data_IF_760222757190
#
_entry.id   IF_760222757190
#
_cell.length_a   1.000
_cell.length_b   1.000
_cell.length_c   1.000
_cell.angle_alpha   90.00
_cell.angle_beta   90.00
_cell.angle_gamma   90.00
#
_symmetry.space_group_name_H-M   'P 1'
#
loop_
_entity.id
_entity.type
_entity.pdbx_description
1 polymer ?
#
# COMPACT_ATOMS: atom_id res chain seq x y z
N UNK A 1 38.98 0.94 6.26
CA UNK A 1 37.61 0.47 5.97
C UNK A 1 36.63 1.33 5.33
N UNK A 2 35.86 0.70 4.57
CA UNK A 2 35.17 1.58 3.25
C UNK A 2 34.55 2.45 4.47
N UNK A 3 33.86 4.01 4.11
CA UNK A 3 33.09 4.94 4.33
C UNK A 3 31.66 4.25 4.37
N UNK A 4 31.21 5.46 5.64
CA UNK A 4 29.63 4.61 5.12
C UNK A 4 29.46 5.76 4.01
N UNK A 5 28.29 5.10 2.99
CA UNK A 5 27.42 3.86 3.01
C UNK A 5 27.70 2.47 2.68
N UNK A 6 29.38 2.53 1.98
CA UNK A 6 29.75 1.63 1.36
C UNK A 6 30.21 0.45 2.65
N UNK A 7 30.67 0.97 3.75
CA UNK A 7 30.93 0.38 4.58
C UNK A 7 29.70 -1.21 5.21
N UNK A 8 27.97 -0.55 5.00
CA UNK A 8 27.15 -1.04 5.29
C UNK A 8 26.81 -2.31 4.56
N UNK A 9 26.76 -2.05 2.86
CA UNK A 9 26.92 -2.83 2.09
C UNK A 9 27.98 -4.13 1.78
N UNK A 10 29.13 -3.90 2.41
CA UNK A 10 30.87 -4.81 2.66
C UNK A 10 29.92 -5.61 3.70
N UNK A 11 29.18 -5.45 4.74
CA UNK A 11 28.93 -5.86 5.96
C UNK A 11 27.73 -6.64 5.87
N UNK A 12 26.82 -6.84 4.78
CA UNK A 12 25.82 -7.65 4.93
C UNK A 12 25.96 -8.72 3.77
N UNK A 13 27.26 -9.23 3.38
CA UNK A 13 27.66 -10.05 2.34
C UNK A 13 27.74 -11.08 2.83
N UNK A 14 28.05 -11.56 4.37
CA UNK A 14 28.65 -12.59 4.59
C UNK A 14 28.26 -12.77 6.21
N UNK A 15 27.94 -13.66 6.81
CA UNK A 15 27.84 -13.86 8.37
C UNK A 15 28.78 -13.23 9.32
N UNK A 16 29.66 -13.62 8.83
CA UNK A 16 30.74 -13.07 9.89
C UNK A 16 30.90 -11.61 9.98
N UNK A 17 30.62 -11.09 8.95
CA UNK A 17 30.71 -9.15 8.76
C UNK A 17 29.82 -9.05 9.26
N UNK A 18 28.57 -9.29 9.42
CA UNK A 18 27.30 -9.38 9.87
C UNK A 18 27.51 -8.63 11.00
N UNK A 19 28.03 -10.07 11.96
CA UNK A 19 28.30 -9.78 13.42
C UNK A 19 29.45 -9.51 13.74
N UNK A 20 30.97 -8.99 13.18
CA UNK A 20 31.63 -8.25 13.33
C UNK A 20 31.63 -7.32 13.60
N UNK A 21 30.89 -6.75 12.35
CA UNK A 21 30.68 -4.65 12.29
C UNK A 21 29.11 -4.80 12.83
N UNK A 22 28.72 -5.30 13.87
CA UNK A 22 27.46 -5.29 14.51
C UNK A 22 27.99 -3.64 15.54
N UNK A 23 29.47 -2.99 15.59
CA UNK A 23 29.59 -2.13 16.22
C UNK A 23 29.55 -0.93 15.34
N UNK A 24 29.64 -1.05 14.15
CA UNK A 24 30.09 -0.13 12.94
C UNK A 24 29.31 1.02 12.83
N UNK A 25 28.28 1.14 13.08
CA UNK A 25 27.45 2.08 12.26
C UNK A 25 26.79 3.06 14.27
N UNK A 26 26.68 4.32 13.65
CA UNK A 26 26.75 5.34 14.91
C UNK A 26 24.92 5.31 14.50
N UNK A 27 24.13 6.03 15.73
CA UNK A 27 23.01 6.07 15.89
C UNK A 27 22.11 6.98 14.61
N UNK A 28 22.56 7.84 13.76
CA UNK A 28 22.30 8.67 12.81
C UNK A 28 22.65 7.53 11.50
N UNK A 29 23.54 6.70 11.66
CA UNK A 29 23.81 5.80 10.15
C UNK A 29 22.71 4.49 10.32
N UNK A 30 22.23 3.95 11.66
CA UNK A 30 21.40 3.25 11.49
C UNK A 30 19.70 4.01 11.17
N UNK A 31 19.34 5.15 11.43
CA UNK A 31 17.81 5.61 11.12
C UNK A 31 18.13 5.84 9.41
N UNK A 32 19.04 6.59 9.19
CA UNK A 32 19.12 6.86 8.04
C UNK A 32 18.95 4.99 7.07
N UNK A 33 20.09 3.84 7.38
CA UNK A 33 19.97 2.73 6.97
C UNK A 33 18.23 2.19 7.10
N UNK A 34 17.91 2.47 8.40
CA UNK A 34 16.27 2.03 8.66
C UNK A 34 15.28 2.73 7.29
N UNK A 35 15.59 3.87 7.07
CA UNK A 35 14.49 4.60 6.02
C UNK A 35 15.45 3.84 4.83
N UNK A 36 16.32 3.98 4.93
CA UNK A 36 17.23 3.61 3.69
C UNK A 36 16.14 2.09 2.66
N UNK A 37 16.24 1.38 3.88
CA UNK A 37 15.81 -0.12 3.74
C UNK A 37 14.45 -0.03 2.95
N UNK A 38 13.55 0.60 4.19
CA UNK A 38 11.77 1.45 3.90
C UNK A 38 11.86 1.49 2.63
N UNK A 39 12.27 2.67 2.16
CA UNK A 39 12.55 3.57 0.41
C UNK A 39 12.72 2.19 -0.58
N UNK A 40 13.57 1.57 -0.03
CA UNK A 40 13.81 0.09 -1.26
C UNK A 40 12.90 -0.87 -1.76
N UNK A 41 12.03 -0.82 -0.76
CA UNK A 41 10.77 -1.38 -0.23
C UNK A 41 9.68 -0.93 -0.85
N UNK A 42 9.33 0.24 -0.98
CA UNK A 42 8.52 1.08 -1.75
C UNK A 42 8.77 1.20 -2.82
N UNK A 43 10.20 1.23 -3.37
CA UNK A 43 10.01 1.56 -5.53
C UNK A 43 9.28 0.28 -5.78
N UNK A 44 9.30 -0.55 -5.47
CA UNK A 44 7.96 -2.15 -7.06
C UNK A 44 6.80 -1.11 -6.43
N UNK A 45 6.22 -0.84 -5.30
CA UNK A 45 5.14 -0.47 -4.86
C UNK A 45 4.55 0.90 -6.07
N UNK A 46 5.67 1.46 -5.85
CA UNK A 46 4.93 3.54 -6.79
C UNK A 46 4.97 2.86 -7.87
N UNK A 47 5.84 2.16 -7.96
CA UNK A 47 6.03 1.58 -9.91
C UNK A 47 4.55 0.82 -10.09
N UNK A 48 4.20 -0.11 -9.83
CA UNK A 48 2.63 -0.45 -9.63
C UNK A 48 1.94 0.25 -9.40
N UNK A 49 1.68 1.50 -8.66
CA UNK A 49 0.92 2.16 -8.44
C UNK A 49 0.53 3.01 -9.51
N UNK A 50 1.25 3.75 -10.24
CA UNK A 50 1.45 4.36 -11.63
C UNK A 50 1.08 4.14 -12.83
N UNK A 51 1.59 2.48 -12.84
CA UNK A 51 0.49 1.74 -13.81
C UNK A 51 -0.95 1.23 -13.45
N UNK A 52 -1.38 1.51 -12.91
CA UNK A 52 -2.99 1.65 -12.20
C UNK A 52 -3.59 2.74 -12.93
N UNK A 53 -4.62 1.77 -13.62
CA UNK A 53 -6.03 2.34 -14.23
C UNK A 53 -7.04 3.04 -13.53
N UNK A 54 -6.99 1.83 -12.72
CA UNK A 54 -8.09 2.74 -11.71
C UNK A 54 -7.73 1.69 -10.21
N UNK A 55 -9.13 2.10 -9.04
CA UNK A 55 -8.86 1.83 -7.82
C UNK A 55 -9.82 1.58 -7.62
N UNK A 56 -10.82 0.76 -6.85
CA UNK A 56 -12.09 0.64 -5.78
C UNK A 56 -12.12 1.94 -5.32
N UNK A 57 -13.40 2.87 -5.44
CA UNK A 57 -13.70 4.31 -4.52
C UNK A 57 -14.09 3.43 -3.29
N UNK A 58 -14.75 2.31 -2.99
CA UNK A 58 -14.94 1.51 -1.98
C UNK A 58 -13.70 1.05 -0.54
N UNK A 59 -12.93 1.06 -1.71
CA UNK A 59 -11.68 1.25 -0.76
C UNK A 59 -11.41 2.87 -0.27
N UNK A 60 -12.01 3.73 -0.56
CA UNK A 60 -11.85 4.85 0.27
C UNK A 60 -13.12 4.88 1.33
N UNK A 61 -14.34 4.83 0.83
CA UNK A 61 -15.56 4.88 0.77
C UNK A 61 -16.54 3.78 0.78
N UNK A 62 -16.18 3.36 2.19
CA UNK A 62 -17.39 1.98 2.54
C UNK A 62 -18.27 2.18 1.99
N UNK A 63 -18.90 1.36 1.44
CA UNK A 63 -21.09 1.37 1.29
C UNK A 63 -20.94 2.24 0.09
N UNK A 64 -20.39 2.73 -0.32
CA UNK A 64 -20.35 4.12 -1.32
C UNK A 64 -21.67 3.62 -2.67
N UNK A 65 -21.61 2.17 -2.99
CA UNK A 65 -22.48 1.20 -3.94
C UNK A 65 -23.70 0.88 -3.61
N UNK A 66 -23.83 0.81 -2.09
CA UNK A 66 -25.45 0.48 -1.60
C UNK A 66 -26.79 1.18 -2.19
N UNK A 67 -26.40 1.65 -2.62
CA UNK A 67 -27.78 2.68 -3.03
C UNK A 67 -27.75 2.10 -4.38
N UNK A 68 -27.22 1.56 -4.97
CA UNK A 68 -27.28 1.38 -6.74
C UNK A 68 -27.55 -0.38 -6.53
N UNK A 69 -28.99 -1.08 -6.27
CA UNK A 69 -29.45 -2.11 -6.46
C UNK A 69 -29.72 -2.04 -7.65
N UNK A 70 -29.49 -3.86 -8.06
CA UNK A 70 -30.13 -4.38 -9.35
C UNK A 70 -31.35 -3.89 -10.03
N UNK A 71 -32.32 -3.15 -9.36
CA UNK A 71 -33.33 -2.37 -9.98
C UNK A 71 -33.09 -1.31 -10.59
N UNK A 72 -32.37 -0.74 -9.76
CA UNK A 72 -32.02 0.92 -10.19
C UNK A 72 -30.86 0.91 -11.39
N UNK A 73 -30.01 -0.05 -11.46
CA UNK A 73 -29.34 -0.42 -12.78
C UNK A 73 -29.85 -0.71 -13.71
N UNK A 74 -30.73 -1.24 -13.67
CA UNK A 74 -31.79 -2.28 -14.73
C UNK A 74 -32.45 -1.02 -15.88
N UNK A 75 -33.25 0.01 -14.44
CA UNK A 75 -34.13 0.86 -15.11
C UNK A 75 -33.28 2.13 -16.12
N UNK A 76 -31.23 2.23 -15.38
CA UNK A 76 -30.94 3.16 -15.97
C UNK A 76 -30.50 2.40 -17.30
N UNK A 77 -30.33 1.28 -17.64
CA UNK A 77 -29.76 0.43 -18.75
C UNK A 77 -31.10 0.74 -19.57
N UNK A 78 -32.24 1.10 -19.49
CA UNK A 78 -33.63 0.71 -19.97
C UNK A 78 -33.82 2.24 -20.71
N UNK A 79 -33.65 3.11 -19.51
CA UNK A 79 -33.90 4.59 -19.66
C UNK A 79 -32.97 5.62 -19.83
N UNK A 80 -31.74 5.05 -19.75
CA UNK A 80 -30.34 5.94 -20.34
C UNK A 80 -30.20 6.16 -21.69
N UNK A 81 -29.63 7.35 -22.04
CA UNK A 81 -28.96 7.35 -23.30
C UNK A 81 -27.82 8.27 -23.17
N UNK A 82 -26.77 7.81 -23.30
CA UNK A 82 -25.68 8.47 -23.10
C UNK A 82 -25.04 9.13 -24.95
N UNK A 83 -24.65 10.28 -25.18
CA UNK A 83 -23.71 10.94 -25.64
C UNK A 83 -23.12 11.90 -25.45
N UNK A 84 -21.84 12.31 -26.12
CA UNK A 84 -20.97 13.44 -26.25
C UNK A 84 -20.87 13.77 -24.82
N UNK A 85 -20.85 12.84 -23.73
CA UNK A 85 -20.46 13.18 -22.29
C UNK A 85 -21.89 13.41 -21.29
N UNK A 86 -22.70 13.21 -22.26
CA UNK A 86 -24.03 13.71 -21.53
C UNK A 86 -25.10 12.93 -21.37
N UNK A 87 -25.68 12.33 -20.40
CA UNK A 87 -26.74 11.25 -19.50
C UNK A 87 -27.75 11.98 -19.81
N UNK A 88 -28.80 11.80 -20.76
CA UNK A 88 -30.25 11.97 -20.96
C UNK A 88 -30.80 10.80 -19.96
N UNK A 89 -32.21 10.68 -19.41
CA UNK A 89 -32.58 10.13 -18.96
C UNK A 89 -34.38 10.18 -18.91
N UNK A 90 -34.73 9.37 -19.49
CA UNK A 90 -36.35 9.42 -19.95
C UNK A 90 -37.04 8.68 -18.87
N UNK A 91 -36.36 7.73 -17.89
CA UNK A 91 -37.66 6.95 -17.02
C UNK A 91 -37.97 7.53 -16.02
N UNK A 92 -38.51 7.32 -14.84
CA UNK A 92 -39.37 7.49 -13.48
C UNK A 92 -38.90 7.01 -12.54
N UNK A 93 -37.93 6.00 -12.41
CA UNK A 93 -37.16 5.72 -11.34
C UNK A 93 -36.34 6.92 -10.36
N UNK A 94 -37.63 7.19 -9.72
CA UNK A 94 -36.59 8.38 -8.79
C UNK A 94 -37.27 7.45 -7.14
N UNK A 95 -36.10 7.76 -6.43
CA UNK A 95 -36.28 7.33 -4.84
C UNK A 95 -35.74 8.33 -4.06
N UNK A 96 -35.52 8.33 -2.64
CA UNK A 96 -35.08 9.06 -2.04
C UNK A 96 -33.93 9.13 -1.98
N UNK A 97 -32.95 8.25 -2.18
CA UNK A 97 -31.31 8.00 -2.55
C UNK A 97 -30.91 8.39 -3.99
N UNK A 98 -31.96 8.32 -4.77
CA UNK A 98 -31.27 8.26 -6.28
C UNK A 98 -32.16 9.41 -7.26
N UNK A 99 -31.11 10.47 -7.53
CA UNK A 99 -32.29 11.16 -8.72
C UNK A 99 -31.68 11.64 -9.77
N UNK A 100 -32.37 12.33 -10.75
CA UNK A 100 -32.12 12.53 -12.02
C UNK A 100 -31.98 14.10 -12.01
N UNK A 101 -30.88 14.51 -13.17
CA UNK A 101 -30.93 15.90 -13.82
C UNK A 101 -30.62 16.88 -12.36
N UNK A 102 -31.27 17.80 -12.27
CA UNK A 102 -30.54 18.95 -11.02
C UNK A 102 -31.98 19.10 -9.36
N UNK A 103 -32.29 17.44 -9.61
CA UNK A 103 -32.97 17.30 -8.34
C UNK A 103 -32.01 16.59 -7.15
N UNK A 104 -31.99 17.10 -5.84
CA UNK A 104 -30.98 16.78 -5.05
C UNK A 104 -31.66 15.73 -4.11
N UNK A 105 -31.06 14.51 -3.91
CA UNK A 105 -32.15 13.01 -3.13
C UNK A 105 -31.48 13.73 -1.69
N UNK A 106 -32.33 13.41 -1.00
CA UNK A 106 -33.30 13.69 0.81
C UNK A 106 -32.87 12.25 0.97
N UNK A 107 -32.52 11.48 0.81
CA UNK A 107 -32.15 9.92 1.72
C UNK A 107 -31.29 9.95 2.66
N UNK A 108 -31.35 9.47 3.48
CA UNK A 108 -30.30 9.22 4.81
C UNK A 108 -29.25 8.08 4.13
N UNK A 109 -27.69 8.41 4.35
CA UNK A 109 -26.75 7.74 4.06
C UNK A 109 -25.93 8.06 2.49
N UNK A 110 -26.14 7.43 1.72
CA UNK A 110 -25.12 7.47 0.40
C UNK A 110 -26.30 8.19 -0.79
N UNK A 111 -26.17 8.87 -1.03
CA UNK A 111 -27.47 9.65 -2.27
C UNK A 111 -26.47 9.75 -3.64
N UNK A 112 -27.27 9.53 -4.44
CA UNK A 112 -26.82 9.82 -5.96
C UNK A 112 -27.42 10.52 -6.66
N UNK A 113 -26.88 11.87 -7.37
CA UNK A 113 -27.64 12.14 -8.30
C UNK A 113 -26.75 12.16 -9.36
N UNK A 114 -27.42 11.51 -10.82
CA UNK A 114 -27.33 11.55 -11.87
C UNK A 114 -27.55 12.65 -12.83
N UNK A 115 -26.97 13.95 -13.12
CA UNK A 115 -27.37 14.87 -13.48
C UNK A 115 -26.86 14.74 -15.07
N UNK A 116 -26.85 15.92 -15.81
CA UNK A 116 -26.68 15.92 -17.26
C UNK A 116 -25.10 15.55 -17.61
N UNK A 117 -24.45 16.30 -17.22
CA UNK A 117 -23.30 16.11 -17.32
C UNK A 117 -22.08 15.46 -16.62
N UNK A 118 -22.70 15.42 -15.36
CA UNK A 118 -21.96 14.38 -14.09
C UNK A 118 -22.77 13.53 -13.45
N UNK A 119 -21.95 12.44 -12.17
CA UNK A 119 -22.34 11.80 -11.18
C UNK A 119 -21.93 12.69 -9.66
N UNK A 120 -22.82 13.05 -8.97
CA UNK A 120 -22.76 13.04 -7.71
C UNK A 120 -22.95 12.40 -6.54
N UNK A 121 -21.79 12.37 -5.99
CA UNK A 121 -22.44 11.23 -4.89
C UNK A 121 -22.64 11.86 -3.48
N UNK A 122 -23.06 11.57 -2.88
CA UNK A 122 -23.27 12.59 -1.05
C UNK A 122 -23.53 11.49 -0.26
N UNK A 123 -22.82 11.63 1.05
CA UNK A 123 -23.61 11.42 2.45
C UNK A 123 -23.62 12.13 2.74
N UNK A 124 -25.37 11.78 3.40
CA UNK A 124 -25.80 12.88 4.80
C UNK A 124 -25.86 14.24 3.97
N UNK A 125 -25.95 14.59 2.43
CA UNK A 125 -26.00 16.15 2.03
C UNK A 125 -24.72 16.83 2.14
N UNK A 126 -23.62 15.75 2.43
CA UNK A 126 -22.27 16.35 1.55
C UNK A 126 -21.61 15.48 0.85
N UNK A 127 -21.43 16.61 -0.30
CA UNK A 127 -20.49 15.61 -2.21
C UNK A 127 -19.01 15.15 -1.33
N UNK A 128 -19.52 14.03 -1.36
CA UNK A 128 -17.93 13.04 -1.59
C UNK A 128 -17.34 12.84 -2.82
N UNK A 129 -18.02 12.87 -4.03
CA UNK A 129 -17.63 12.19 -5.54
C UNK A 129 -18.54 13.12 -6.30
N UNK A 130 -17.64 14.07 -7.66
CA UNK A 130 -18.22 14.73 -8.44
C UNK A 130 -17.45 14.45 -9.27
N UNK A 131 -18.16 14.01 -10.44
CA UNK A 131 -17.02 12.74 -11.44
C UNK A 131 -18.00 13.37 -12.62
N UNK A 132 -17.37 14.03 -13.47
CA UNK A 132 -17.95 14.66 -15.16
C UNK A 132 -18.32 12.77 -15.97
N UNK A 133 -19.19 12.38 -16.90
CA UNK A 133 -19.34 11.27 -17.72
C UNK A 133 -18.92 11.41 -19.05
N UNK A 134 -17.71 12.28 -18.77
CA UNK A 134 -16.43 12.09 -20.07
C UNK A 134 -15.89 11.11 -20.55
N UNK A 135 -15.36 10.04 -19.13
CA UNK A 135 -14.93 8.76 -19.11
C UNK A 135 -16.15 7.90 -19.32
N UNK A 136 -17.19 8.16 -19.24
CA UNK A 136 -18.46 6.54 -19.60
C UNK A 136 -18.68 6.17 -20.88
N UNK A 137 -19.46 4.97 -20.92
CA UNK A 137 -19.68 4.77 -22.48
C UNK A 137 -21.30 3.95 -21.84
N UNK A 138 -22.30 3.54 -23.08
CA UNK A 138 -22.85 3.28 -22.80
C UNK A 138 -22.95 1.78 -22.43
N UNK A 139 -22.20 1.23 -22.37
CA UNK A 139 -21.61 -0.51 -21.87
C UNK A 139 -21.45 0.21 -20.73
N UNK A 140 -21.39 1.27 -19.55
CA UNK A 140 -21.56 1.50 -18.21
C UNK A 140 -22.79 1.27 -17.53
N UNK A 141 -23.31 1.30 -18.33
CA UNK A 141 -25.26 1.46 -17.71
C UNK A 141 -25.46 0.02 -17.69
N UNK A 142 -24.90 -1.46 -18.30
CA UNK A 142 -26.16 -2.16 -18.80
C UNK A 142 -25.99 -3.31 -17.41
N UNK A 143 -25.15 -2.91 -16.17
CA UNK A 143 -24.63 -3.49 -15.01
C UNK A 143 -24.59 -3.15 -13.44
N UNK A 144 -24.40 -3.90 -13.05
CA UNK A 144 -24.22 -2.55 -11.70
C UNK A 144 -22.61 -2.93 -11.67
N UNK A 145 -21.97 -3.94 -11.72
CA UNK A 145 -20.25 -4.08 -12.10
C UNK A 145 -19.96 -3.51 -13.34
N UNK A 146 -20.31 -3.28 -14.76
CA UNK A 146 -19.53 -2.57 -15.38
C UNK A 146 -20.21 -0.56 -14.71
N UNK A 147 -20.87 -0.25 -14.05
CA UNK A 147 -21.45 1.20 -13.78
C UNK A 147 -20.26 1.35 -12.62
N UNK A 148 -20.04 0.33 -11.44
CA UNK A 148 -19.63 0.54 -10.12
C UNK A 148 -17.84 0.62 -10.66
N UNK A 149 -17.39 -0.26 -11.60
CA UNK A 149 -16.28 -0.17 -12.06
C UNK A 149 -15.79 1.14 -12.83
N UNK A 150 -16.59 1.36 -13.60
CA UNK A 150 -16.55 2.47 -14.45
C UNK A 150 -16.55 4.10 -13.59
N UNK A 151 -17.56 3.88 -12.70
CA UNK A 151 -17.49 5.10 -11.69
C UNK A 151 -16.15 5.08 -10.78
N UNK A 152 -15.59 3.87 -10.19
CA UNK A 152 -14.10 3.48 -9.75
C UNK A 152 -12.95 4.41 -10.92
N UNK A 153 -12.82 3.75 -11.90
CA UNK A 153 -11.96 4.09 -12.98
C UNK A 153 -12.19 5.50 -12.99
N UNK A 154 -13.51 6.50 -13.92
CA UNK A 154 -13.35 7.87 -13.88
C UNK A 154 -12.95 8.71 -12.71
N UNK A 155 -13.15 8.40 -11.50
CA UNK A 155 -13.24 9.15 -9.97
C UNK A 155 -11.94 8.99 -9.93
N UNK A 156 -11.52 7.94 -10.25
CA UNK A 156 -9.54 7.67 -9.81
C UNK A 156 -8.35 8.08 -10.94
N UNK A 157 -9.18 8.41 -12.19
CA UNK A 157 -8.65 9.41 -13.57
C UNK A 157 -8.45 10.48 -12.83
N UNK A 158 -9.55 10.98 -12.64
CA UNK A 158 -9.75 12.52 -12.00
C UNK A 158 -8.95 12.98 -11.06
N UNK A 159 -8.73 12.43 -10.14
CA UNK A 159 -8.37 12.13 -9.17
C UNK A 159 -6.56 11.91 -8.65
N UNK A 160 -6.05 11.11 -10.14
CA UNK A 160 -4.99 10.28 -10.21
C UNK A 160 -3.72 10.50 -9.55
N UNK A 161 -3.37 11.88 -9.23
CA UNK A 161 -2.09 12.28 -8.54
C UNK A 161 -2.53 11.88 -6.96
N UNK A 162 -3.25 12.65 -6.66
CA UNK A 162 -3.54 12.25 -5.19
C UNK A 162 -3.84 10.92 -4.70
N UNK A 163 -4.86 10.16 -5.39
CA UNK A 163 -4.71 8.63 -5.04
C UNK A 163 -3.73 7.82 -5.21
N UNK A 164 -2.91 8.29 -5.91
CA UNK A 164 -1.66 7.71 -6.20
C UNK A 164 -0.60 7.91 -5.07
N UNK A 165 -0.18 9.23 -4.84
CA UNK A 165 0.49 9.28 -3.35
C UNK A 165 -0.20 8.80 -1.92
N UNK A 166 -1.79 8.84 -2.03
CA UNK A 166 -2.56 8.57 -0.66
C UNK A 166 -1.77 6.85 -1.03
N UNK A 167 -2.09 6.15 -2.17
CA UNK A 167 -1.82 4.86 -2.12
C UNK A 167 -0.47 4.15 -1.57
N UNK A 168 0.60 5.17 -2.61
CA UNK A 168 1.90 5.35 -2.01
C UNK A 168 2.42 5.50 -0.70
N UNK A 169 2.30 6.21 0.07
CA UNK A 169 2.00 6.31 1.59
C UNK A 169 1.51 5.61 2.12
N UNK A 170 -0.15 4.93 1.81
CA UNK A 170 -0.06 4.03 2.72
C UNK A 170 0.92 2.52 2.62
N UNK A 171 0.87 2.15 1.58
CA UNK A 171 2.04 1.30 1.08
C UNK A 171 3.21 1.29 2.10
N UNK A 172 3.84 2.72 1.98
CA UNK A 172 4.81 3.30 2.71
C UNK A 172 5.14 2.55 4.22
N UNK A 173 3.47 3.01 4.34
CA UNK A 173 3.32 3.21 6.34
C UNK A 173 3.36 1.63 6.22
N UNK A 174 2.75 1.01 5.85
CA UNK A 174 2.47 -0.80 5.96
C UNK A 174 4.10 -1.38 5.73
N UNK A 175 5.04 -1.10 5.00
CA UNK A 175 6.00 -1.91 5.09
C UNK A 175 7.12 -1.23 6.17
N UNK A 176 7.10 0.25 5.93
CA UNK A 176 7.84 0.73 7.33
C UNK A 176 7.28 0.20 8.64
N UNK A 177 5.96 0.52 9.04
CA UNK A 177 5.54 -0.76 10.11
C UNK A 177 6.02 -2.06 10.07
N UNK A 178 5.72 -2.99 8.67
CA UNK A 178 6.46 -4.06 9.16
C UNK A 178 8.10 -4.32 9.20
N UNK A 179 8.89 -3.17 8.88
CA UNK A 179 10.44 -3.61 9.43
C UNK A 179 10.47 -2.72 10.30
N UNK A 180 9.80 -1.91 11.17
CA UNK A 180 10.06 -1.48 12.23
C UNK A 180 9.69 -2.65 13.65
N UNK A 181 8.30 -3.27 12.95
CA UNK A 181 8.13 -4.94 14.23
C UNK A 181 9.74 -5.56 13.56
N UNK A 182 9.89 -6.21 12.48
CA UNK A 182 10.95 -6.88 12.56
C UNK A 182 12.12 -6.89 12.95
N UNK A 183 12.86 -5.14 13.09
CA UNK A 183 13.70 -4.97 14.02
C UNK A 183 13.58 -4.35 15.10
N UNK A 184 12.42 -4.05 15.62
CA UNK A 184 12.55 -4.08 16.93
C UNK A 184 12.09 -5.62 18.02
N UNK A 185 11.41 -6.57 17.21
CA UNK A 185 11.52 -7.56 17.67
C UNK A 185 12.73 -8.74 17.54
N UNK A 186 13.79 -8.36 16.75
CA UNK A 186 14.93 -9.09 16.54
C UNK A 186 15.78 -8.37 17.69
N UNK A 187 15.23 -7.15 17.52
CA UNK A 187 16.57 -6.48 18.53
C UNK A 187 15.79 -7.26 19.87
N UNK A 188 15.11 -6.71 20.20
CA UNK A 188 14.65 -7.29 21.58
C UNK A 188 14.73 -8.67 21.67
N UNK A 189 14.31 -10.35 20.99
CA UNK A 189 15.14 -11.17 21.07
C UNK A 189 16.40 -11.50 21.20
N UNK A 190 17.07 -10.74 20.74
CA UNK A 190 19.13 -10.73 20.61
C UNK A 190 19.47 -10.24 22.03
N UNK A 191 18.53 -9.08 22.13
CA UNK A 191 19.13 -8.41 23.55
C UNK A 191 18.62 -9.24 25.03
N UNK A 192 17.72 -10.36 24.88
CA UNK A 192 16.98 -11.30 25.75
C UNK A 192 18.08 -12.27 25.80
N UNK A 193 19.12 -12.92 24.51
CA UNK A 193 19.84 -13.41 24.56
C UNK A 193 21.01 -13.39 25.51
N UNK A 194 21.40 -11.99 25.62
CA UNK A 194 22.72 -11.31 26.49
C UNK A 194 22.44 -12.13 28.06
N UNK A 195 21.51 -12.66 28.75
CA UNK A 195 21.19 -13.52 30.28
C UNK A 195 22.07 -14.73 29.98
N UNK A 196 22.60 -15.08 28.94
CA UNK A 196 22.94 -16.34 28.66
C UNK A 196 24.53 -16.07 28.59
N UNK A 197 25.70 -16.90 29.58
CA UNK A 197 26.77 -17.03 28.74
C UNK A 197 27.63 -17.06 27.71
N UNK A 198 26.73 -17.58 26.72
CA UNK A 198 26.91 -18.37 25.74
C UNK A 198 27.38 -17.08 24.09
N UNK A 199 26.84 -15.83 24.93
CA UNK A 199 26.60 -14.76 23.71
C UNK A 199 27.43 -13.67 23.78
N UNK A 200 27.94 -13.07 23.03
CA UNK A 200 28.67 -11.65 23.35
C UNK A 200 27.88 -10.62 22.68
N UNK A 201 26.70 -10.44 22.78
CA UNK A 201 25.78 -9.22 22.41
C UNK A 201 25.64 -8.60 23.80
N UNK A 202 25.82 -7.64 23.83
CA UNK A 202 25.72 -6.55 25.40
C UNK A 202 25.31 -5.61 25.40
N UNK A 203 25.04 -5.11 24.28
CA UNK A 203 24.05 -3.93 24.34
C UNK A 203 23.02 -3.69 23.12
N UNK A 204 22.00 -3.02 23.36
CA UNK A 204 20.51 -2.67 22.62
C UNK A 204 21.31 -2.42 20.97
N UNK A 205 22.13 -1.29 21.24
CA UNK A 205 22.23 -0.49 20.27
C UNK A 205 23.67 -1.64 19.40
N UNK A 206 23.97 -2.72 19.34
CA UNK A 206 24.57 -3.97 18.84
C UNK A 206 23.49 -4.79 18.37
N UNK A 207 22.37 -5.07 18.91
CA UNK A 207 21.16 -5.99 18.52
C UNK A 207 20.92 -5.44 17.42
N UNK A 208 20.31 -4.02 17.77
CA UNK A 208 19.88 -3.15 16.32
C UNK A 208 21.08 -3.24 15.46
N UNK A 209 22.00 -2.52 15.48
CA UNK A 209 23.04 -3.23 14.53
C UNK A 209 23.20 -4.26 13.87
N UNK A 210 23.41 -5.27 14.14
CA UNK A 210 23.22 -6.96 13.83
C UNK A 210 21.82 -7.28 13.00
N UNK A 211 21.03 -6.55 13.74
CA UNK A 211 19.30 -6.40 13.17
C UNK A 211 19.38 -5.89 11.72
N UNK A 212 19.42 -4.76 11.36
CA UNK A 212 20.03 -4.32 10.64
C UNK A 212 20.76 -4.64 9.18
N UNK A 213 22.01 -5.15 9.66
CA UNK A 213 22.80 -6.22 8.75
C UNK A 213 21.97 -7.03 8.31
N UNK A 214 21.56 -7.87 8.98
CA UNK A 214 20.47 -9.47 8.93
C UNK A 214 19.59 -8.68 7.56
N UNK A 215 19.27 -7.71 7.85
CA UNK A 215 18.01 -7.28 6.99
C UNK A 215 18.32 -6.52 5.78
N UNK A 216 19.30 -6.32 5.41
CA UNK A 216 20.01 -5.68 4.14
C UNK A 216 19.46 -6.79 2.74
N UNK A 217 20.35 -7.83 3.11
CA UNK A 217 20.23 -8.61 1.84
C UNK A 217 18.55 -8.98 1.85
N UNK A 218 17.56 -9.55 2.55
CA UNK A 218 16.51 -9.53 2.54
C UNK A 218 15.93 -8.33 1.85
N UNK A 219 16.39 -7.21 2.31
CA UNK A 219 14.77 -5.88 1.87
C UNK A 219 15.59 -6.38 0.12
N UNK A 220 16.68 -6.43 -0.13
CA UNK A 220 17.25 -5.98 -1.71
C UNK A 220 16.36 -7.27 -2.29
N UNK A 221 16.55 -8.39 -1.87
CA UNK A 221 16.21 -9.56 -2.59
C UNK A 221 14.23 -9.21 -2.83
N UNK A 222 14.21 -8.67 -1.63
CA UNK A 222 12.40 -8.61 -1.64
C UNK A 222 12.34 -7.92 -2.90
N UNK A 223 12.75 -6.60 -2.59
CA UNK A 223 12.82 -5.34 -3.82
C UNK A 223 12.52 -6.00 -5.15
N UNK A 224 13.67 -7.00 -5.44
CA UNK A 224 13.97 -7.61 -6.41
C UNK A 224 12.67 -8.05 -6.96
N UNK A 225 12.23 -8.89 -5.79
CA UNK A 225 10.57 -9.48 -6.30
C UNK A 225 9.33 -9.05 -6.55
N UNK A 226 9.47 -7.66 -5.95
CA UNK A 226 8.54 -6.39 -6.06
C UNK A 226 8.47 -6.41 -7.57
N UNK A 227 9.75 -5.96 -7.68
CA UNK A 227 9.68 -5.55 -9.43
C UNK A 227 8.63 -6.61 -10.28
N UNK A 228 8.88 -7.61 -9.97
CA UNK A 228 8.29 -8.30 -11.10
C UNK A 228 6.60 -8.59 -10.72
N UNK A 229 6.26 -7.03 -10.36
CA UNK A 229 4.06 -7.20 -9.90
C UNK A 229 3.96 -8.22 -9.13
N UNK A 230 4.83 -8.37 -8.14
CA UNK A 230 4.11 -8.97 -6.77
C UNK A 230 3.72 -7.97 -5.95
N UNK A 231 2.40 -8.45 -5.05
CA UNK A 231 1.89 -7.70 -4.63
C UNK A 231 2.41 -7.96 -3.22
N UNK A 232 2.44 -6.28 -2.65
CA UNK A 232 2.94 -6.02 -1.26
C UNK A 232 2.70 -7.07 0.00
N UNK A 233 1.71 -7.35 0.12
CA UNK A 233 1.67 -8.59 0.88
C UNK A 233 2.72 -10.00 0.71
N UNK A 234 3.23 -10.32 -0.50
CA UNK A 234 3.98 -11.31 -1.32
C UNK A 234 5.60 -10.86 -0.98
N UNK A 235 5.98 -9.26 -1.09
CA UNK A 235 7.21 -8.92 -0.82
C UNK A 235 7.68 -8.59 0.72
N UNK A 236 6.55 -8.36 1.53
CA UNK A 236 6.79 -8.80 2.74
C UNK A 236 7.08 -9.97 3.40
N UNK A 237 6.37 -11.20 2.63
CA UNK A 237 7.03 -12.28 3.03
C UNK A 237 8.09 -12.55 2.91
N UNK A 238 8.28 -12.77 1.98
CA UNK A 238 9.63 -12.79 1.17
C UNK A 238 11.04 -12.11 1.87
N UNK A 239 10.60 -10.98 2.30
CA UNK A 239 11.65 -10.63 3.10
C UNK A 239 11.51 -10.86 4.63
N UNK A 240 10.66 -11.38 4.98
CA UNK A 240 10.35 -11.76 6.58
C UNK A 240 10.85 -13.59 6.50
N UNK A 241 11.24 -14.22 5.66
CA UNK A 241 11.68 -15.36 5.27
C UNK A 241 12.65 -15.25 5.50
N UNK A 242 13.22 -14.54 4.46
CA UNK A 242 14.99 -14.57 4.08
C UNK A 242 15.60 -14.02 5.36
N UNK A 243 15.26 -13.01 6.09
CA UNK A 243 15.14 -12.57 7.47
C UNK A 243 15.80 -13.20 8.29
N UNK A 244 14.93 -14.55 8.47
CA UNK A 244 14.71 -15.14 9.59
C UNK A 244 15.94 -16.39 9.24
N UNK A 245 15.96 -16.35 7.99
CA UNK A 245 17.34 -17.79 7.41
C UNK A 245 18.59 -16.70 7.62
N UNK A 246 18.46 -15.14 7.41
CA UNK A 246 19.72 -14.41 7.22
C UNK A 246 20.31 -14.75 9.02
N UNK A 247 18.90 -14.32 10.03
CA UNK A 247 19.62 -14.60 11.53
C UNK A 247 20.10 -15.73 12.10
N UNK A 248 19.45 -16.96 11.41
CA UNK A 248 19.68 -18.53 11.76
C UNK A 248 20.82 -18.60 11.32
N UNK A 249 21.54 -18.47 9.48
CA UNK A 249 22.59 -18.17 9.27
C UNK A 249 23.65 -17.70 9.95
N UNK A 250 23.64 -16.68 10.62
CA UNK A 250 24.55 -15.75 11.36
C UNK A 250 24.68 -16.69 12.64
N UNK A 251 23.48 -17.09 13.05
CA UNK A 251 23.83 -18.28 14.63
C UNK A 251 24.66 -19.18 14.22
N UNK A 252 24.45 -19.99 13.42
CA UNK A 252 24.65 -21.23 12.72
C UNK A 252 26.54 -21.01 12.76
N UNK A 253 26.91 -20.23 12.05
CA UNK A 253 28.21 -19.71 11.61
C UNK A 253 29.08 -19.04 12.76
N UNK A 254 28.67 -17.81 13.43
CA UNK A 254 29.57 -17.11 14.45
C UNK A 254 28.87 -17.88 16.14
N UNK A 255 27.93 -18.27 16.14
CA UNK A 255 27.00 -18.91 16.84
C UNK A 255 26.62 -17.47 18.31
N UNK A 256 26.38 -16.40 17.49
CA UNK A 256 27.27 -14.78 18.41
C UNK A 256 28.03 -14.67 19.02
N UNK A 257 29.41 -15.43 18.69
CA UNK A 257 30.54 -15.43 19.65
C UNK A 257 31.31 -14.51 18.46
N UNK A 258 32.36 -14.02 19.08
CA UNK A 258 33.63 -13.42 18.51
C UNK A 258 34.43 -14.39 18.22
N UNK A 259 34.83 -14.64 17.23
CA UNK A 259 36.27 -15.21 17.07
C UNK A 259 37.50 -14.93 17.43
N UNK A 260 38.01 -15.99 18.43
CA UNK A 260 39.09 -15.13 19.24
C UNK A 260 40.68 -15.26 18.28
#
# INVERSE_FOLDING_TARGET
>A
MLPYPFSYFSSIVTPQKMFANRHAMTLWQRLFTTVFLIALLVIPSSLQTVQLTTYPLENFIDGVYEPLTEQVVSDLAQHSQFADGQLTYTGNAHNQSITFGNEIPQGEGFTYQFDVERLIIRKNGTTLVETSYQGFEAASFQSKQALTDTISQVWYQQNRPLISLAITLMSAFLLGANVFFIVFGATFFLYLTKKSTLFHLQSVKECYNLSLNCLGLPTIIACFSGLFGQPVTTVITVQNIIFVLVLLWVFFTTKFRDLA
#
